data_IF_074766393527
#
_entry.id   IF_074766393527
#
_cell.length_a   1.000
_cell.length_b   1.000
_cell.length_c   1.000
_cell.angle_alpha   90.00
_cell.angle_beta   90.00
_cell.angle_gamma   90.00
#
_symmetry.space_group_name_H-M   'P 1'
#
loop_
_entity.id
_entity.type
_entity.pdbx_description
1 polymer ?
#
# COMPACT_ATOMS: atom_id res chain seq x y z
N UNK A 1 -8.48 0.23 -10.14
CA UNK A 1 -7.07 -0.44 -9.11
C UNK A 1 -6.66 0.31 -8.10
N UNK A 2 -7.17 1.72 -8.53
CA UNK A 2 -6.50 2.09 -6.67
C UNK A 2 -7.85 1.98 -5.35
N UNK A 3 -9.03 1.98 -6.19
CA UNK A 3 -10.01 1.70 -4.68
C UNK A 3 -10.41 0.05 -4.46
N UNK A 4 -9.96 -0.67 -5.43
CA UNK A 4 -9.78 -1.73 -5.24
C UNK A 4 -8.43 -2.18 -4.64
N UNK A 5 -7.49 -1.68 -4.55
CA UNK A 5 -6.10 -1.81 -3.68
C UNK A 5 -6.74 -1.20 -2.55
N UNK A 6 -7.49 -0.38 -2.35
CA UNK A 6 -7.30 0.02 -0.83
C UNK A 6 -8.57 -0.88 -0.39
N UNK A 7 -9.54 -1.89 -1.05
CA UNK A 7 -10.05 -2.09 -0.56
C UNK A 7 -9.31 -3.41 0.68
N UNK A 8 -8.64 -4.09 -0.44
CA UNK A 8 -7.98 -5.56 -0.07
C UNK A 8 -7.07 -4.97 1.66
N UNK A 9 -6.29 -3.96 1.59
CA UNK A 9 -5.27 -3.57 2.33
C UNK A 9 -6.05 -3.36 3.31
N UNK A 10 -7.33 -2.56 3.59
CA UNK A 10 -8.18 -2.50 4.57
C UNK A 10 -8.54 -3.71 5.16
N UNK A 11 -8.97 -4.55 4.71
CA UNK A 11 -8.91 -6.16 5.03
C UNK A 11 -7.77 -7.11 5.41
N UNK A 12 -6.94 -6.38 4.75
CA UNK A 12 -5.73 -7.46 5.32
C UNK A 12 -4.75 -6.36 6.17
N UNK A 13 -5.05 -5.37 6.75
CA UNK A 13 -4.58 -4.52 7.90
C UNK A 13 -4.24 -5.34 9.51
N UNK A 14 -5.13 -6.26 9.52
CA UNK A 14 -4.73 -7.20 10.89
C UNK A 14 -3.77 -7.99 10.87
N UNK A 15 -3.07 -7.86 9.44
CA UNK A 15 -1.75 -8.98 9.74
C UNK A 15 -0.98 -8.30 8.79
N UNK A 16 0.30 -7.65 9.40
CA UNK A 16 1.35 -7.39 8.73
C UNK A 16 1.98 -7.72 7.39
N UNK A 17 1.95 -9.04 7.10
CA UNK A 17 2.74 -10.11 6.19
C UNK A 17 1.75 -9.62 5.21
N UNK A 18 0.48 -9.93 5.16
CA UNK A 18 -0.38 -10.05 3.82
C UNK A 18 -0.33 -8.33 3.56
N UNK A 19 -0.21 -7.45 4.58
CA UNK A 19 -0.55 -6.36 4.57
C UNK A 19 0.57 -5.67 3.61
N UNK A 20 1.82 -6.20 4.16
CA UNK A 20 2.97 -5.88 3.14
C UNK A 20 2.77 -6.45 1.97
N UNK A 21 2.37 -7.77 1.81
CA UNK A 21 2.18 -8.47 0.26
C UNK A 21 1.34 -8.00 -0.86
N UNK A 22 0.38 -7.52 -0.16
CA UNK A 22 -1.01 -7.13 -0.68
C UNK A 22 -0.39 -5.48 -1.30
N UNK A 23 0.22 -4.82 -0.29
CA UNK A 23 0.67 -3.91 -0.93
C UNK A 23 1.73 -3.63 -2.09
N UNK A 24 2.50 -4.73 -2.05
CA UNK A 24 3.47 -4.87 -2.69
C UNK A 24 3.35 -4.96 -3.95
N UNK A 25 1.63 -5.77 -4.60
CA UNK A 25 1.33 -6.11 -5.28
C UNK A 25 0.40 -4.66 -5.96
N UNK A 26 -0.21 -4.13 -5.32
CA UNK A 26 -1.32 -3.30 -5.27
C UNK A 26 -0.16 -1.90 -5.92
N UNK A 27 1.00 -1.57 -5.78
CA UNK A 27 2.35 -0.59 -5.89
C UNK A 27 2.59 -0.96 -7.36
N UNK A 28 2.66 -2.41 -8.01
CA UNK A 28 3.12 -2.68 -8.79
C UNK A 28 1.78 -2.36 -10.53
N UNK A 29 0.86 -3.02 -9.64
CA UNK A 29 -0.43 -2.92 -10.92
C UNK A 29 -1.23 -1.73 -10.87
N UNK A 30 -0.70 -0.86 -10.25
CA UNK A 30 -1.65 0.57 -10.19
C UNK A 30 -0.49 1.23 -11.57
N UNK A 31 -1.59 2.37 -11.67
CA UNK A 31 -1.04 3.09 -12.89
C UNK A 31 0.38 4.20 -12.38
N UNK A 32 1.62 4.58 -12.71
CA UNK A 32 2.66 5.75 -12.11
C UNK A 32 1.89 6.66 -11.23
N UNK A 33 0.93 7.49 -12.07
CA UNK A 33 0.13 8.47 -11.43
C UNK A 33 -0.62 8.06 -10.37
N UNK A 34 -1.26 6.98 -10.45
CA UNK A 34 -1.61 6.92 -8.85
C UNK A 34 -0.70 6.11 -7.51
N UNK A 35 0.69 5.93 -7.97
CA UNK A 35 1.56 5.55 -6.87
C UNK A 35 1.30 6.88 -5.65
N UNK A 36 1.49 7.55 -6.36
CA UNK A 36 1.68 8.79 -5.03
C UNK A 36 0.18 8.81 -4.18
N UNK A 37 -0.79 8.59 -4.76
CA UNK A 37 -1.94 8.91 -4.19
C UNK A 37 -2.18 7.70 -3.39
N UNK A 38 -1.61 6.57 -3.58
CA UNK A 38 -1.81 5.33 -2.83
C UNK A 38 -1.05 4.96 -1.82
N UNK A 39 0.42 5.60 -2.11
CA UNK A 39 1.32 5.94 -0.59
C UNK A 39 0.71 7.12 -0.01
N UNK A 40 0.14 7.79 -0.20
CA UNK A 40 0.09 9.07 0.88
C UNK A 40 -1.43 8.54 1.69
N UNK A 41 -2.51 7.81 0.39
CA UNK A 41 -3.09 7.34 1.19
C UNK A 41 -2.72 6.12 2.52
N UNK A 42 -2.04 4.97 2.13
CA UNK A 42 -1.44 4.43 3.34
C UNK A 42 -0.91 4.87 4.26
N UNK A 43 -0.15 5.75 4.29
CA UNK A 43 0.39 6.79 5.40
C UNK A 43 -0.14 6.95 5.85
N UNK A 44 -1.36 7.72 5.69
CA UNK A 44 -2.52 8.35 6.71
C UNK A 44 -3.14 7.68 7.27
N UNK A 45 -3.77 6.23 6.44
CA UNK A 45 -5.26 5.50 6.57
C UNK A 45 -4.20 4.49 7.56
N UNK A 46 -2.92 4.47 7.68
CA UNK A 46 -2.02 2.90 8.27
C UNK A 46 -0.78 3.68 9.24
N UNK A 47 -0.77 4.58 9.59
CA UNK A 47 0.25 5.14 10.07
C UNK A 47 0.77 4.63 10.94
N UNK A 48 0.73 3.39 11.71
CA UNK A 48 1.17 2.46 12.38
C UNK A 48 2.15 1.51 11.52
N UNK A 49 1.76 1.33 10.07
CA UNK A 49 2.63 0.39 9.88
C UNK A 49 3.61 1.80 8.71
N UNK A 50 3.51 2.52 8.59
CA UNK A 50 4.44 3.69 8.18
C UNK A 50 6.10 3.32 7.64
N UNK A 51 6.85 2.59 8.55
CA UNK A 51 7.99 1.97 8.24
C UNK A 51 7.93 1.25 6.85
N UNK A 52 6.79 0.17 7.07
CA UNK A 52 6.29 -0.86 6.09
C UNK A 52 6.14 -0.14 4.72
N UNK A 53 5.77 0.80 4.81
CA UNK A 53 4.76 1.21 3.47
C UNK A 53 6.00 2.45 2.85
N UNK A 54 6.92 2.49 3.70
CA UNK A 54 7.86 3.78 3.04
C UNK A 54 9.21 2.64 2.57
N UNK A 55 8.73 1.57 2.81
CA UNK A 55 9.81 0.72 2.87
C UNK A 55 9.28 -0.34 1.28
N UNK A 56 8.18 -0.38 1.56
CA UNK A 56 7.76 -1.42 0.14
C UNK A 56 7.98 -0.09 -1.12
N UNK A 57 7.55 0.95 -0.78
CA UNK A 57 7.33 1.99 -2.00
C UNK A 57 8.86 2.38 -2.62
N UNK A 58 9.85 2.36 -1.31
CA UNK A 58 11.54 2.63 -1.99
C UNK A 58 11.57 0.97 -3.20
N UNK A 59 11.18 0.04 -2.34
CA UNK A 59 11.75 -0.98 -3.78
C UNK A 59 11.18 -1.11 -4.73
N UNK A 60 9.90 -1.08 -4.66
CA UNK A 60 9.02 -0.78 -5.69
C UNK A 60 9.59 0.38 -7.01
N UNK A 61 9.61 1.64 -6.64
CA UNK A 61 10.20 2.38 -6.89
C UNK A 61 11.32 3.68 -5.92
#
# INVERSE_FOLDING_TARGET
MLEFSKKILQKVSFDKKLFTKELQKGAKWIAKHEVSALKIWALTSFAHYKDTILEVFDQVY
#
